data_IF_302636765855
#
_entry.id   IF_302636765855
#
_cell.length_a   1.000
_cell.length_b   1.000
_cell.length_c   1.000
_cell.angle_alpha   90.00
_cell.angle_beta   90.00
_cell.angle_gamma   90.00
#
_symmetry.space_group_name_H-M   'P 1'
#
loop_
_entity.id
_entity.type
_entity.pdbx_description
1 polymer ?
#
# COMPACT_ATOMS: atom_id res chain seq x y z
N UNK A 1 35.67 -3.16 15.02
CA UNK A 1 34.36 -3.36 15.17
C UNK A 1 34.01 -2.71 13.76
N UNK A 2 33.40 -4.07 12.78
CA UNK A 2 32.95 -3.72 11.66
C UNK A 2 31.39 -3.78 11.47
N UNK A 3 31.17 -2.47 11.30
CA UNK A 3 29.95 -2.03 10.65
C UNK A 3 29.02 -3.38 10.09
N UNK A 4 27.82 -4.28 10.07
CA UNK A 4 27.46 -5.07 8.67
C UNK A 4 26.59 -4.38 8.28
N UNK A 5 26.41 -3.61 7.42
CA UNK A 5 25.25 -3.15 6.65
C UNK A 5 24.65 -4.09 6.03
N UNK A 6 23.63 -4.92 6.28
CA UNK A 6 22.93 -5.26 5.21
C UNK A 6 21.54 -4.64 4.76
N UNK A 7 22.08 -4.02 3.83
CA UNK A 7 21.53 -3.66 2.50
C UNK A 7 21.09 -5.04 1.95
N UNK A 8 19.33 -5.21 2.31
CA UNK A 8 18.31 -5.96 1.52
C UNK A 8 18.18 -5.44 0.26
N UNK A 9 18.58 -5.76 -0.58
CA UNK A 9 18.31 -5.06 -1.78
C UNK A 9 17.96 -6.47 -2.49
N UNK A 10 16.86 -5.98 -3.33
CA UNK A 10 16.40 -6.62 -4.24
C UNK A 10 17.37 -7.82 -5.18
N UNK A 11 17.50 -8.94 -5.13
CA UNK A 11 17.76 -9.41 -5.96
C UNK A 11 17.05 -9.51 -7.26
N UNK A 12 17.03 -8.58 -8.52
CA UNK A 12 16.52 -9.32 -9.42
C UNK A 12 16.93 -10.28 -10.39
N UNK A 13 16.24 -11.44 -10.35
CA UNK A 13 16.85 -12.82 -10.86
C UNK A 13 17.40 -11.96 -12.20
N UNK A 14 18.81 -12.40 -12.41
CA UNK A 14 19.13 -12.37 -13.71
C UNK A 14 18.19 -13.35 -15.17
N UNK A 15 17.64 -12.70 -15.68
CA UNK A 15 17.12 -13.24 -17.15
C UNK A 15 18.17 -14.71 -17.39
N UNK A 16 17.72 -15.73 -17.19
CA UNK A 16 18.73 -16.82 -18.20
C UNK A 16 19.14 -17.18 -19.19
N UNK A 17 17.85 -16.25 -20.36
CA UNK A 17 17.79 -16.80 -21.40
C UNK A 17 17.19 -15.64 -22.11
N UNK A 18 17.85 -15.32 -23.83
CA UNK A 18 16.88 -14.79 -24.58
C UNK A 18 15.96 -15.30 -25.64
N UNK A 19 14.53 -14.69 -25.84
CA UNK A 19 13.72 -15.25 -26.10
C UNK A 19 13.98 -14.60 -28.10
N UNK A 20 13.56 -15.34 -28.81
CA UNK A 20 13.95 -14.74 -30.34
C UNK A 20 13.17 -15.49 -30.68
N UNK A 21 12.44 -14.36 -31.57
CA UNK A 21 10.52 -14.35 -32.29
C UNK A 21 11.36 -14.62 -33.73
N UNK A 22 10.08 -15.28 -34.38
CA UNK A 22 10.14 -15.40 -35.84
C UNK A 22 11.10 -14.20 -36.64
N UNK A 23 10.36 -12.93 -36.45
CA UNK A 23 11.00 -11.94 -37.02
C UNK A 23 11.87 -11.48 -36.79
N UNK A 24 13.04 -12.13 -36.15
CA UNK A 24 14.09 -11.99 -35.86
C UNK A 24 14.91 -11.06 -34.12
N UNK A 25 13.45 -10.63 -33.59
CA UNK A 25 13.51 -9.61 -32.81
C UNK A 25 14.14 -10.68 -31.55
N UNK A 26 14.67 -9.95 -30.45
CA UNK A 26 15.43 -10.44 -29.65
C UNK A 26 15.09 -9.54 -28.15
N UNK A 27 14.98 -10.60 -27.27
CA UNK A 27 14.57 -10.47 -26.20
C UNK A 27 14.56 -11.23 -24.94
N UNK A 28 15.05 -10.12 -23.83
CA UNK A 28 15.44 -11.09 -22.59
C UNK A 28 13.85 -12.14 -22.13
N UNK A 29 14.00 -13.34 -21.53
CA UNK A 29 12.99 -13.26 -20.54
C UNK A 29 12.52 -12.77 -19.89
N UNK A 30 10.76 -12.93 -19.90
CA UNK A 30 10.55 -12.33 -18.55
C UNK A 30 10.60 -12.94 -17.34
N UNK A 31 10.88 -12.48 -16.35
CA UNK A 31 10.55 -13.37 -14.95
C UNK A 31 9.25 -14.03 -14.71
N UNK A 32 9.46 -14.87 -14.98
CA UNK A 32 7.95 -15.96 -14.42
C UNK A 32 6.99 -15.73 -13.63
N UNK A 33 8.09 -14.51 -11.94
CA UNK A 33 7.38 -14.31 -11.15
C UNK A 33 6.32 -13.23 -11.17
N UNK A 34 6.38 -12.33 -12.25
CA UNK A 34 5.29 -11.76 -12.29
C UNK A 34 4.48 -11.16 -13.64
N UNK A 35 3.76 -11.28 -13.19
CA UNK A 35 2.49 -11.33 -14.20
C UNK A 35 1.36 -10.04 -14.35
N UNK A 36 1.76 -9.25 -15.11
CA UNK A 36 1.12 -7.97 -14.79
C UNK A 36 0.11 -8.63 -16.13
N UNK A 37 0.17 -9.18 -16.92
CA UNK A 37 -0.88 -9.76 -18.10
C UNK A 37 -1.85 -10.51 -17.63
N UNK A 38 -1.99 -10.88 -15.79
CA UNK A 38 -3.17 -11.39 -15.46
C UNK A 38 -3.56 -10.18 -14.29
N UNK A 39 -3.26 -9.21 -14.18
CA UNK A 39 -4.22 -8.15 -13.20
C UNK A 39 -5.48 -7.54 -14.23
N UNK A 40 -6.60 -7.70 -13.62
CA UNK A 40 -7.85 -7.25 -14.26
C UNK A 40 -7.51 -5.71 -14.78
N UNK A 41 -8.01 -5.28 -15.73
CA UNK A 41 -7.96 -4.26 -16.31
C UNK A 41 -8.86 -2.95 -15.68
N UNK A 42 -10.43 -3.90 -15.30
CA UNK A 42 -11.17 -3.43 -14.79
C UNK A 42 -10.99 -2.43 -13.39
N UNK A 43 -10.51 -3.92 -12.98
CA UNK A 43 -9.91 -3.29 -11.32
C UNK A 43 -8.94 -2.35 -11.50
N UNK A 44 -7.94 -2.33 -12.21
CA UNK A 44 -7.02 -0.77 -12.16
C UNK A 44 -7.59 -0.15 -12.67
N UNK A 45 -8.20 -0.02 -13.79
CA UNK A 45 -8.75 1.20 -13.71
C UNK A 45 -9.41 1.99 -12.74
N UNK A 46 -10.07 0.99 -12.02
CA UNK A 46 -10.87 1.76 -10.63
C UNK A 46 -9.79 2.23 -9.81
N UNK A 47 -8.74 1.33 -9.72
CA UNK A 47 -7.86 2.26 -8.96
C UNK A 47 -7.34 3.49 -9.67
N UNK A 48 -7.10 3.63 -10.87
CA UNK A 48 -6.67 4.58 -11.30
C UNK A 48 -7.50 6.04 -11.47
N UNK A 49 -8.74 5.74 -11.18
CA UNK A 49 -9.87 6.58 -11.11
C UNK A 49 -9.59 7.81 -9.54
N UNK A 50 -9.46 6.55 -8.63
CA UNK A 50 -9.25 6.60 -7.25
C UNK A 50 -7.80 7.98 -7.38
N UNK A 51 -6.43 7.65 -8.05
CA UNK A 51 -5.91 8.08 -7.83
C UNK A 51 -6.07 9.50 -8.39
N UNK A 52 -6.61 9.92 -9.41
CA UNK A 52 -7.23 10.56 -9.84
C UNK A 52 -7.97 11.83 -9.16
N UNK A 53 -8.78 11.30 -8.39
CA UNK A 53 -9.71 11.84 -7.74
C UNK A 53 -8.95 12.68 -5.93
N UNK A 54 -7.85 11.16 -5.53
CA UNK A 54 -6.60 12.20 -4.90
C UNK A 54 -5.67 13.04 -4.96
N UNK A 55 -5.16 13.01 -6.66
CA UNK A 55 -4.44 14.18 -7.36
C UNK A 55 -4.94 15.33 -7.20
N UNK A 56 -6.31 15.55 -7.36
CA UNK A 56 -6.84 16.72 -7.53
C UNK A 56 -7.22 17.10 -5.89
N UNK A 57 -7.66 16.21 -5.24
CA UNK A 57 -7.63 17.03 -3.43
C UNK A 57 -6.40 17.42 -2.81
N UNK A 58 -5.29 16.68 -2.87
CA UNK A 58 -4.03 17.07 -2.23
C UNK A 58 -3.48 17.49 -2.91
N UNK A 59 -2.73 16.91 -4.46
CA UNK A 59 -1.78 16.68 -5.61
C UNK A 59 -1.56 15.83 -5.87
N UNK A 60 -0.59 15.39 -6.83
CA UNK A 60 -0.22 13.91 -7.67
C UNK A 60 0.92 13.93 -7.01
N UNK A 61 0.78 12.55 -6.37
CA UNK A 61 2.21 11.81 -5.84
C UNK A 61 2.23 12.32 -4.13
N UNK A 62 1.17 13.00 -3.61
CA UNK A 62 1.05 13.49 -2.39
C UNK A 62 1.33 11.65 -1.60
N UNK A 63 0.70 10.83 -2.01
CA UNK A 63 0.53 9.44 -1.05
C UNK A 63 2.45 9.16 -0.83
N UNK A 64 3.12 9.15 -1.83
CA UNK A 64 4.74 8.87 -1.89
C UNK A 64 5.51 10.00 -0.88
N UNK A 65 5.17 10.39 -0.73
CA UNK A 65 5.81 10.93 0.98
C UNK A 65 5.85 10.31 2.05
N UNK A 66 5.14 9.32 2.04
CA UNK A 66 4.77 7.95 2.80
C UNK A 66 3.55 8.23 3.89
N UNK A 67 2.69 7.30 4.10
CA UNK A 67 1.32 7.10 4.93
C UNK A 67 1.45 6.02 5.91
N UNK A 68 1.16 5.94 7.05
CA UNK A 68 1.18 4.83 8.23
C UNK A 68 0.47 3.75 7.55
N UNK A 69 0.77 2.73 7.15
CA UNK A 69 0.49 1.43 6.89
C UNK A 69 -1.21 1.37 7.61
N UNK A 70 -1.14 0.91 8.84
CA UNK A 70 -2.34 1.49 10.06
C UNK A 70 -3.50 2.00 9.49
N UNK A 71 -3.11 3.17 9.12
CA UNK A 71 -4.05 4.12 8.36
C UNK A 71 -4.64 4.11 7.13
N UNK A 72 -3.71 3.25 6.13
CA UNK A 72 -4.09 2.91 5.13
C UNK A 72 -4.91 2.05 5.30
N UNK A 73 -4.54 1.07 5.89
CA UNK A 73 -5.66 -0.21 6.51
C UNK A 73 -6.90 -0.39 6.96
N UNK A 74 -7.12 0.84 7.64
CA UNK A 74 -8.35 1.19 8.73
C UNK A 74 -8.97 1.77 7.26
N UNK A 75 -8.59 2.65 6.56
CA UNK A 75 -9.47 3.24 5.44
C UNK A 75 -9.86 1.91 4.49
N UNK A 76 -8.93 1.10 3.98
CA UNK A 76 -9.53 -0.13 3.20
C UNK A 76 -10.62 -0.51 3.99
N UNK A 77 -10.40 -1.45 5.32
CA UNK A 77 -11.18 -1.94 6.12
C UNK A 77 -12.59 -1.07 5.90
N UNK A 78 -12.89 -0.01 6.59
CA UNK A 78 -13.98 1.08 6.58
C UNK A 78 -14.73 0.82 5.10
N UNK A 79 -14.17 1.32 3.76
CA UNK A 79 -14.97 1.07 2.48
C UNK A 79 -15.26 -0.48 1.99
N UNK A 80 -14.47 -1.42 2.50
CA UNK A 80 -14.86 -2.72 2.42
C UNK A 80 -16.39 -2.88 3.27
N UNK A 81 -16.30 -2.54 4.33
CA UNK A 81 -17.72 -2.45 5.64
C UNK A 81 -18.61 -1.71 4.91
N UNK A 82 -18.45 -0.28 4.34
CA UNK A 82 -19.45 0.58 3.35
C UNK A 82 -20.11 -0.05 2.45
N UNK A 83 -19.43 -0.76 1.45
CA UNK A 83 -19.50 -1.62 0.36
C UNK A 83 -20.41 -2.92 0.68
N UNK A 84 -20.18 -3.17 2.08
CA UNK A 84 -20.91 -4.38 2.50
C UNK A 84 -22.20 -4.34 2.94
N UNK A 85 -22.54 -3.21 3.51
CA UNK A 85 -23.72 -2.48 4.35
C UNK A 85 -24.00 -1.93 3.17
N UNK A 86 -24.53 -2.01 1.89
CA UNK A 86 -25.26 -1.54 1.10
C UNK A 86 -24.69 -0.19 0.18
N UNK A 87 -23.78 0.32 1.00
CA UNK A 87 -23.45 2.20 0.34
C UNK A 87 -23.17 1.69 -0.54
N UNK A 88 -23.31 2.41 -1.59
CA UNK A 88 -23.07 3.11 -2.88
C UNK A 88 -22.66 4.32 -3.56
N UNK A 89 -22.53 5.10 -2.51
CA UNK A 89 -22.49 6.89 -2.65
C UNK A 89 -20.52 7.16 -3.30
N UNK A 90 -20.28 6.22 -3.13
CA UNK A 90 -18.38 6.71 -3.43
C UNK A 90 -18.26 4.89 -3.86
N UNK A 91 -17.22 4.87 -4.99
CA UNK A 91 -16.31 3.78 -5.45
C UNK A 91 -15.91 2.97 -4.02
N UNK A 92 -16.53 2.69 -3.89
CA UNK A 92 -15.71 1.80 -2.47
C UNK A 92 -14.15 0.91 -2.03
N UNK A 93 -14.72 -0.25 -3.22
CA UNK A 93 -13.82 -1.03 -3.87
C UNK A 93 -12.67 -0.39 -4.45
N UNK A 94 -12.67 0.61 -5.09
CA UNK A 94 -11.71 1.00 -5.70
C UNK A 94 -10.78 1.86 -4.93
N UNK A 95 -11.44 2.45 -3.91
CA UNK A 95 -10.83 2.99 -2.48
C UNK A 95 -9.77 2.23 -1.77
N UNK A 96 -10.99 0.64 -1.38
CA UNK A 96 -10.11 0.02 -0.69
C UNK A 96 -9.11 -0.56 -1.59
N UNK A 97 -9.21 -0.69 -2.39
CA UNK A 97 -8.23 -1.62 -3.39
C UNK A 97 -7.13 -0.48 -3.71
N UNK A 98 -7.15 0.73 -3.53
CA UNK A 98 -6.17 1.45 -3.72
C UNK A 98 -5.17 2.13 -2.45
N UNK A 99 -5.99 1.47 -1.33
CA UNK A 99 -5.52 1.74 0.32
C UNK A 99 -4.79 0.80 0.71
N UNK A 100 -4.94 -0.92 -0.01
CA UNK A 100 -4.08 -2.01 0.33
C UNK A 100 -2.70 -1.48 -0.72
N UNK A 101 -3.54 -1.21 -2.18
CA UNK A 101 -2.09 -1.12 -2.73
C UNK A 101 -0.81 0.08 -2.20
N UNK A 102 -1.38 1.49 -1.35
CA UNK A 102 -0.79 2.14 -1.16
C UNK A 102 0.03 1.84 0.27
N UNK A 103 -0.34 0.81 0.87
CA UNK A 103 0.16 0.10 2.32
C UNK A 103 1.25 -0.90 1.78
N UNK A 104 0.93 -1.48 0.68
CA UNK A 104 2.01 -2.44 0.24
C UNK A 104 3.21 -1.29 0.32
N UNK A 105 3.29 0.05 -0.83
CA UNK A 105 4.07 0.82 -1.43
C UNK A 105 4.89 1.45 -0.08
N UNK A 106 4.41 1.37 1.04
CA UNK A 106 4.41 2.07 2.38
C UNK A 106 5.64 1.51 3.18
N UNK A 107 4.81 -0.01 3.10
CA UNK A 107 5.48 -1.14 3.87
C UNK A 107 6.84 -1.00 2.95
N UNK A 108 6.99 -0.89 1.91
CA UNK A 108 8.33 -1.04 1.67
C UNK A 108 9.28 -0.07 1.14
N UNK A 109 8.64 1.16 1.38
CA UNK A 109 9.59 2.05 1.04
C UNK A 109 9.68 2.79 2.40
N UNK A 110 8.95 2.89 3.15
CA UNK A 110 8.55 3.71 5.09
C UNK A 110 8.42 2.54 5.29
N UNK A 111 9.65 1.74 5.90
CA UNK A 111 9.00 0.46 6.84
C UNK A 111 9.28 0.85 8.51
N UNK A 112 9.50 2.64 8.70
CA UNK A 112 9.61 2.99 9.50
C UNK A 112 8.31 3.66 9.98
N UNK A 113 7.36 3.78 9.12
CA UNK A 113 5.49 3.92 9.35
C UNK A 113 5.00 2.76 9.40
N UNK A 114 5.73 1.33 9.10
CA UNK A 114 5.13 0.02 9.64
C UNK A 114 5.33 -0.86 11.18
N UNK A 115 5.11 0.40 12.04
CA UNK A 115 5.57 -0.14 13.43
C UNK A 115 3.65 -0.68 13.73
N UNK A 116 2.72 -0.70 13.20
CA UNK A 116 1.90 -1.41 13.49
C UNK A 116 1.25 -2.69 12.85
N UNK A 117 1.21 -3.50 14.38
CA UNK A 117 0.78 -5.05 14.67
C UNK A 117 -0.87 -4.38 15.04
N UNK A 118 -2.19 -5.20 14.80
CA UNK A 118 -3.01 -5.34 15.26
C UNK A 118 -3.04 -5.63 17.02
N UNK A 119 -4.06 -4.77 17.66
CA UNK A 119 -4.17 -4.01 18.87
C UNK A 119 -4.20 -5.22 20.23
N UNK A 120 -4.54 -6.31 19.65
CA UNK A 120 -4.10 -7.41 21.13
C UNK A 120 -2.92 -8.06 21.13
N UNK A 121 -2.13 -7.41 20.27
CA UNK A 121 -0.58 -7.13 20.06
C UNK A 121 -0.40 -5.79 18.92
N UNK A 122 -1.60 -5.09 18.72
CA UNK A 122 -1.60 -3.72 18.15
C UNK A 122 -0.98 -3.10 17.07
N UNK A 123 -1.98 -2.45 16.39
CA UNK A 123 -1.25 -1.37 16.06
C UNK A 123 -0.83 -0.35 16.91
N UNK A 124 0.56 -0.32 16.95
CA UNK A 124 1.19 0.46 17.54
C UNK A 124 0.82 1.76 17.31
N UNK A 125 0.62 2.96 17.71
CA UNK A 125 0.60 4.05 17.10
C UNK A 125 2.23 4.58 16.77
N UNK A 126 2.60 5.55 16.42
CA UNK A 126 3.87 5.95 16.55
C UNK A 126 4.14 6.56 18.16
N UNK A 127 5.83 6.48 18.26
CA UNK A 127 5.71 6.32 19.80
C UNK A 127 4.68 7.76 20.56
N UNK A 128 4.78 8.95 19.50
CA UNK A 128 4.05 10.24 19.73
C UNK A 128 2.37 9.93 20.24
N UNK A 129 1.49 9.71 19.17
CA UNK A 129 0.37 8.96 19.46
C UNK A 129 -0.20 8.31 20.28
N UNK A 130 0.72 7.71 20.99
CA UNK A 130 0.52 6.59 21.40
C UNK A 130 0.57 7.86 23.42
N UNK A 131 1.19 8.67 23.05
CA UNK A 131 1.09 8.90 24.39
C UNK A 131 -0.02 10.39 24.62
N UNK A 132 -0.61 9.90 23.45
CA UNK A 132 -2.49 10.98 23.85
C UNK A 132 -3.37 9.77 23.35
N UNK A 133 -3.41 8.75 23.29
CA UNK A 133 -4.22 7.76 23.31
C UNK A 133 -4.08 6.49 25.15
N UNK A 134 -3.69 6.97 25.89
CA UNK A 134 -3.13 6.07 26.97
C UNK A 134 -2.85 7.29 28.48
N UNK A 135 -2.97 8.86 28.14
CA UNK A 135 -2.95 9.86 28.98
C UNK A 135 -4.83 9.70 29.51
N UNK A 136 -5.54 8.52 30.21
CA UNK A 136 -6.66 8.82 30.63
C UNK A 136 -7.17 10.25 31.43
N UNK A 137 -6.90 11.40 30.67
CA UNK A 137 -7.81 12.55 30.65
C UNK A 137 -9.38 12.05 30.93
N UNK A 138 -9.84 11.31 31.89
CA UNK A 138 -11.46 11.42 32.13
C UNK A 138 -11.55 12.78 31.88
N UNK A 139 -12.41 12.95 30.96
CA UNK A 139 -13.05 14.57 30.56
C UNK A 139 -14.88 14.41 31.90
N UNK A 140 -14.18 14.62 32.76
CA UNK A 140 -15.22 15.17 33.46
C UNK A 140 -16.35 16.19 33.25
N UNK A 141 -17.67 15.81 32.45
CA UNK A 141 -18.45 16.22 31.96
C UNK A 141 -19.09 17.10 32.91
N UNK A 142 -19.78 18.35 32.79
CA UNK A 142 -20.19 18.98 34.26
C UNK A 142 -22.03 18.63 33.94
#
# INVERSE_FOLDING_TARGET
MSANSNSGGIKLKQPTENVRYDTGAVRSADAEDTRYDLISPIGLEEVARTCAEGAVKYSPHNWEKGMPVCDLLNHAIRHLYKYLAGDRSEPHLGHAAWNVLGAIHSEKLWPELNEGKLRSEGCVPPKEMAIHAFSGETVDNP
#
